data_IF_134513534473
#
_entry.id   IF_134513534473
#
_cell.length_a   1.000
_cell.length_b   1.000
_cell.length_c   1.000
_cell.angle_alpha   90.00
_cell.angle_beta   90.00
_cell.angle_gamma   90.00
#
_symmetry.space_group_name_H-M   'P 1'
#
loop_
_entity.id
_entity.type
_entity.pdbx_description
1 polymer ?
#
# COMPACT_ATOMS: atom_id res chain seq x y z
N UNK A 1 41.60 14.74 48.70
CA UNK A 1 40.40 14.25 48.82
C UNK A 1 39.06 14.25 49.06
N UNK A 2 38.30 15.12 49.91
CA UNK A 2 37.33 14.93 51.08
C UNK A 2 36.39 14.01 50.90
N UNK A 3 36.11 12.88 51.58
CA UNK A 3 35.00 11.72 51.98
C UNK A 3 33.62 12.06 51.15
N UNK A 4 33.38 13.66 51.39
CA UNK A 4 32.56 14.33 50.60
C UNK A 4 31.78 14.43 49.19
N UNK A 5 33.18 15.02 48.77
CA UNK A 5 33.11 14.98 47.02
C UNK A 5 33.13 13.84 46.84
N UNK A 6 33.97 12.39 47.15
CA UNK A 6 34.02 10.65 46.88
C UNK A 6 32.89 10.55 45.96
N UNK A 7 31.82 10.42 47.64
CA UNK A 7 30.36 10.15 47.39
C UNK A 7 29.40 11.16 46.58
N UNK A 8 29.89 12.29 46.27
CA UNK A 8 29.30 13.33 45.13
C UNK A 8 29.57 12.24 44.12
N UNK A 9 30.47 12.40 43.50
CA UNK A 9 30.69 11.55 42.16
C UNK A 9 30.29 10.09 42.44
N UNK A 10 30.47 9.05 42.69
CA UNK A 10 30.04 8.13 43.44
C UNK A 10 28.40 7.67 42.70
N UNK A 11 27.52 9.22 43.30
CA UNK A 11 26.15 9.25 43.11
C UNK A 11 25.77 9.84 41.74
N UNK A 12 26.75 10.75 41.08
CA UNK A 12 26.78 11.07 39.67
C UNK A 12 26.64 10.08 39.06
N UNK A 13 27.97 9.32 38.76
CA UNK A 13 28.41 8.42 38.36
C UNK A 13 27.11 7.07 38.08
N UNK A 14 26.50 6.70 39.28
CA UNK A 14 25.34 5.78 39.20
C UNK A 14 24.13 6.30 38.43
N UNK A 15 23.64 7.36 38.98
CA UNK A 15 22.48 8.21 37.85
C UNK A 15 23.11 8.24 36.81
N UNK A 16 24.11 8.95 36.15
CA UNK A 16 24.36 8.46 34.61
C UNK A 16 23.86 7.17 34.08
N UNK A 17 24.37 6.09 35.15
CA UNK A 17 23.74 4.30 34.61
C UNK A 17 23.09 4.72 34.37
N UNK A 18 22.07 4.74 35.07
CA UNK A 18 20.42 4.99 35.06
C UNK A 18 20.10 5.02 34.11
N UNK A 19 20.49 6.63 33.44
CA UNK A 19 19.64 7.12 32.31
C UNK A 19 20.28 6.78 31.15
N UNK A 20 21.61 6.03 30.97
CA UNK A 20 21.66 5.09 29.97
C UNK A 20 21.43 4.28 29.96
N UNK A 21 20.65 3.90 30.55
CA UNK A 21 19.50 1.76 30.26
C UNK A 21 18.02 2.43 29.81
N UNK A 22 17.84 3.72 29.67
CA UNK A 22 16.00 4.22 29.30
C UNK A 22 16.30 3.94 27.87
N UNK A 23 17.77 4.18 27.20
CA UNK A 23 17.46 3.86 25.50
C UNK A 23 16.75 2.34 25.24
N UNK A 24 15.76 1.81 26.06
CA UNK A 24 14.85 0.74 25.74
C UNK A 24 13.65 1.34 24.52
N UNK A 25 14.52 1.33 23.16
CA UNK A 25 13.93 1.34 22.10
C UNK A 25 12.17 1.05 22.50
N UNK A 26 11.18 2.22 22.29
CA UNK A 26 9.93 1.34 22.30
C UNK A 26 9.16 0.59 21.54
N UNK A 27 9.57 -0.23 21.50
CA UNK A 27 9.16 -1.73 20.80
C UNK A 27 7.86 -1.45 21.40
N UNK A 28 6.80 -0.43 20.13
CA UNK A 28 5.38 -0.23 19.87
C UNK A 28 4.62 -1.74 19.71
N UNK A 29 4.37 -2.75 21.01
CA UNK A 29 3.52 -3.66 20.61
C UNK A 29 2.82 -3.36 19.80
N UNK A 30 2.13 -3.73 18.40
CA UNK A 30 1.17 -3.33 17.42
C UNK A 30 0.05 -4.75 18.11
N UNK A 31 -1.16 -4.09 18.41
CA UNK A 31 -2.20 -4.82 18.93
C UNK A 31 -2.48 -5.75 17.80
N UNK A 32 -2.74 -7.29 18.45
CA UNK A 32 -2.70 -7.94 17.59
C UNK A 32 -3.63 -7.79 16.45
N UNK A 33 -5.02 -7.52 16.91
CA UNK A 33 -5.88 -6.29 15.76
C UNK A 33 -5.71 -5.87 14.79
N UNK A 34 -4.83 -4.69 14.77
CA UNK A 34 -4.08 -3.82 14.00
C UNK A 34 -2.81 -4.02 13.20
N UNK A 35 -2.24 -5.94 13.50
CA UNK A 35 -2.00 -6.37 12.39
C UNK A 35 -2.95 -7.14 11.37
N UNK A 36 -3.98 -7.55 12.10
CA UNK A 36 -5.15 -8.72 11.74
C UNK A 36 -5.83 -7.64 10.30
N UNK A 37 -6.09 -6.37 10.82
CA UNK A 37 -6.76 -5.26 9.89
C UNK A 37 -5.85 -4.83 8.75
N UNK A 38 -4.67 -5.01 8.69
CA UNK A 38 -3.15 -4.76 8.06
C UNK A 38 -3.15 -5.99 7.48
N UNK A 39 -3.26 -7.07 7.36
CA UNK A 39 -3.27 -8.38 6.65
C UNK A 39 -5.02 -8.48 5.74
N UNK A 40 -5.94 -8.07 6.35
CA UNK A 40 -6.88 -8.24 5.77
C UNK A 40 -7.16 -7.36 4.46
N UNK A 41 -6.61 -5.87 4.90
CA UNK A 41 -6.43 -4.80 3.73
C UNK A 41 -5.72 -5.24 2.57
N UNK A 42 -4.41 -5.89 3.13
CA UNK A 42 -3.59 -6.17 2.13
C UNK A 42 -3.78 -7.67 1.00
N UNK A 43 -4.92 -8.48 1.50
CA UNK A 43 -4.95 -9.75 0.58
C UNK A 43 -6.36 -8.97 -0.03
N UNK A 44 -7.41 -7.80 0.30
CA UNK A 44 -7.65 -7.21 -0.66
C UNK A 44 -6.81 -6.36 -1.57
N UNK A 45 -6.39 -5.92 -1.40
CA UNK A 45 -5.00 -5.43 -2.66
C UNK A 45 -4.97 -6.06 -3.60
N UNK A 46 -4.37 -7.36 -2.90
CA UNK A 46 -3.74 -8.26 -4.10
C UNK A 46 -4.61 -8.98 -4.58
N UNK A 47 -5.71 -9.55 -3.91
CA UNK A 47 -7.06 -10.08 -4.54
C UNK A 47 -7.11 -8.86 -6.26
N UNK A 48 -7.43 -7.76 -6.11
CA UNK A 48 -7.84 -6.53 -6.86
C UNK A 48 -6.70 -6.60 -7.85
N UNK A 49 -5.47 -6.70 -7.43
CA UNK A 49 -4.08 -6.62 -8.63
C UNK A 49 -4.51 -8.02 -8.97
N UNK A 50 -4.25 -9.30 -8.72
CA UNK A 50 -5.17 -10.26 -9.66
C UNK A 50 -5.47 -10.35 -10.36
N UNK A 51 -7.10 -9.60 -10.02
CA UNK A 51 -8.21 -9.22 -11.09
C UNK A 51 -7.74 -8.47 -12.25
N UNK A 52 -7.54 -7.59 -11.58
CA UNK A 52 -6.57 -6.52 -13.26
C UNK A 52 -5.66 -7.57 -14.69
N UNK A 53 -4.86 -8.16 -12.89
CA UNK A 53 -3.67 -9.06 -14.29
C UNK A 53 -4.10 -9.96 -14.58
N UNK A 54 -5.51 -10.66 -14.37
CA UNK A 54 -6.06 -11.57 -15.30
C UNK A 54 -6.82 -10.74 -16.39
N UNK A 55 -7.83 -9.66 -15.98
CA UNK A 55 -8.45 -9.05 -16.87
C UNK A 55 -7.83 -8.50 -18.27
N UNK A 56 -6.70 -7.97 -17.59
CA UNK A 56 -5.49 -7.15 -19.24
C UNK A 56 -5.04 -8.69 -19.86
N UNK A 57 -4.51 -9.32 -18.82
CA UNK A 57 -3.85 -10.33 -20.07
C UNK A 57 -5.11 -11.41 -20.67
N UNK A 58 -6.54 -11.36 -20.33
CA UNK A 58 -7.35 -12.03 -21.29
C UNK A 58 -7.46 -10.83 -22.49
N UNK A 59 -7.70 -9.78 -22.10
CA UNK A 59 -7.76 -8.61 -23.41
C UNK A 59 -6.38 -9.06 -24.60
N UNK A 60 -5.52 -9.24 -23.85
CA UNK A 60 -4.18 -9.32 -24.73
C UNK A 60 -4.46 -10.73 -25.23
N UNK A 61 -4.76 -11.69 -25.08
CA UNK A 61 -5.11 -13.14 -25.51
C UNK A 61 -5.96 -12.95 -27.13
N UNK A 62 -7.21 -11.91 -26.46
CA UNK A 62 -8.27 -11.99 -27.36
C UNK A 62 -7.82 -11.11 -28.62
N UNK A 63 -6.62 -10.29 -28.74
CA UNK A 63 -6.51 -9.19 -29.19
C UNK A 63 -6.94 -8.28 -29.14
N UNK A 64 -7.73 -7.81 -28.08
CA UNK A 64 -8.49 -6.45 -28.26
C UNK A 64 -7.39 -5.21 -27.61
N UNK A 65 -6.42 -5.85 -26.57
CA UNK A 65 -5.16 -4.76 -26.80
C UNK A 65 -4.03 -5.29 -27.03
N UNK A 66 -3.16 -4.75 -27.64
CA UNK A 66 -1.54 -4.97 -28.00
C UNK A 66 -0.58 -4.94 -26.73
N UNK A 67 0.71 -5.69 -26.65
CA UNK A 67 1.87 -5.68 -25.70
C UNK A 67 2.21 -4.08 -24.98
N UNK A 68 2.11 -3.61 -25.50
CA UNK A 68 2.45 -1.79 -25.21
C UNK A 68 1.36 -1.15 -24.92
N UNK A 69 0.05 -1.92 -24.90
CA UNK A 69 -0.98 -1.18 -24.64
C UNK A 69 -1.29 -1.75 -23.30
N UNK A 70 -0.95 -3.40 -23.18
CA UNK A 70 -0.87 -4.23 -21.56
C UNK A 70 0.09 -3.11 -21.16
N UNK A 71 1.63 -2.95 -21.06
CA UNK A 71 2.47 -2.53 -20.48
C UNK A 71 2.05 -1.02 -19.79
N UNK A 72 1.31 -0.11 -20.66
CA UNK A 72 0.79 0.97 -20.76
C UNK A 72 -0.22 1.15 -19.13
N UNK A 73 -1.48 0.38 -19.20
CA UNK A 73 -2.22 0.11 -18.65
C UNK A 73 -1.70 -0.42 -16.90
N UNK A 74 -0.58 -1.20 -17.05
CA UNK A 74 0.29 -1.68 -16.08
C UNK A 74 1.26 -0.36 -15.38
N UNK A 75 1.68 0.28 -16.09
CA UNK A 75 2.13 1.90 -15.83
C UNK A 75 1.77 2.49 -15.51
N UNK A 76 0.76 3.05 -15.70
CA UNK A 76 -0.68 3.85 -15.28
C UNK A 76 -0.87 3.31 -13.81
N UNK A 77 -1.43 2.00 -13.92
CA UNK A 77 -1.88 1.50 -12.56
C UNK A 77 -0.75 1.60 -11.52
N UNK A 78 0.47 1.69 -11.97
CA UNK A 78 1.82 1.45 -10.59
C UNK A 78 1.77 2.70 -10.41
N UNK A 79 1.84 4.03 -11.33
CA UNK A 79 1.96 5.23 -10.95
C UNK A 79 0.29 5.68 -10.10
N UNK A 80 -0.55 5.42 -10.29
CA UNK A 80 -1.58 5.64 -9.41
C UNK A 80 -1.80 4.86 -8.14
N UNK A 81 -1.13 3.97 -8.07
CA UNK A 81 -0.88 3.30 -6.85
C UNK A 81 0.21 3.79 -6.07
N UNK A 82 1.17 4.91 -6.59
CA UNK A 82 2.68 5.23 -5.88
C UNK A 82 1.72 6.26 -4.66
N UNK A 83 2.59 6.43 -3.62
CA UNK A 83 1.95 7.13 -2.14
C UNK A 83 3.43 7.88 -2.05
N UNK A 84 3.42 8.92 -1.91
CA UNK A 84 4.09 9.73 -1.01
C UNK A 84 5.03 9.05 0.43
N UNK A 85 6.08 9.14 0.54
CA UNK A 85 6.81 8.10 1.63
C UNK A 85 6.44 8.13 3.17
N UNK A 86 5.53 8.94 3.46
CA UNK A 86 5.54 9.30 4.40
C UNK A 86 4.00 8.94 5.06
N UNK A 87 2.88 8.41 4.30
CA UNK A 87 1.54 7.69 5.03
C UNK A 87 1.72 6.92 5.44
N UNK A 88 1.22 6.93 6.41
CA UNK A 88 1.10 5.32 7.18
C UNK A 88 0.35 3.81 6.24
N UNK A 89 0.30 3.16 6.76
CA UNK A 89 0.23 1.65 6.14
C UNK A 89 -1.75 1.70 5.51
N UNK A 90 -2.30 1.86 6.89
CA UNK A 90 -3.56 2.23 6.79
C UNK A 90 -3.88 2.72 5.30
N UNK A 91 -3.32 4.12 4.86
CA UNK A 91 -3.66 5.25 4.10
C UNK A 91 -3.38 4.86 2.55
N UNK A 92 -2.10 3.96 2.72
CA UNK A 92 -1.16 3.28 1.57
C UNK A 92 -2.59 2.26 0.96
N UNK A 93 -3.29 1.52 1.81
CA UNK A 93 -4.06 0.37 1.06
C UNK A 93 -5.28 0.87 0.76
N UNK A 94 -5.57 2.31 1.04
CA UNK A 94 -6.83 2.71 0.93
C UNK A 94 -6.64 3.48 -0.33
N UNK A 95 -5.38 3.89 -0.56
CA UNK A 95 -4.83 4.32 -1.66
C UNK A 95 -4.62 3.68 -3.17
N UNK A 96 -4.19 2.24 -2.30
CA UNK A 96 -4.16 1.35 -3.51
C UNK A 96 -5.70 0.93 -4.36
N UNK A 97 -6.64 0.49 -3.43
CA UNK A 97 -7.47 0.18 -3.20
C UNK A 97 -8.47 1.03 -4.77
N UNK A 98 -8.56 2.50 -3.80
CA UNK A 98 -9.06 3.59 -4.99
C UNK A 98 -7.93 3.78 -6.14
N UNK A 99 -7.05 3.02 -6.74
CA UNK A 99 -6.49 2.85 -7.88
C UNK A 99 -7.16 1.86 -8.82
N UNK A 100 -7.32 0.90 -8.07
CA UNK A 100 -8.09 -0.76 -8.57
C UNK A 100 -8.99 -0.57 -8.48
N UNK A 101 -9.75 0.22 -8.40
CA UNK A 101 -11.34 1.26 -8.75
C UNK A 101 -11.70 0.97 -10.05
N UNK A 102 -13.20 0.35 -10.44
CA UNK A 102 -13.57 -0.08 -12.07
C UNK A 102 -13.80 1.38 -12.11
N UNK A 103 -13.82 2.36 -12.14
CA UNK A 103 -14.05 4.07 -11.99
C UNK A 103 -12.71 4.29 -12.82
N UNK A 104 -11.51 3.42 -12.05
CA UNK A 104 -9.62 3.92 -12.72
C UNK A 104 -10.13 3.76 -14.59
N UNK A 105 -10.74 2.52 -15.27
CA UNK A 105 -10.63 2.73 -16.65
C UNK A 105 -11.66 3.94 -17.02
N UNK A 106 -12.06 4.75 -16.48
CA UNK A 106 -12.78 5.91 -17.28
C UNK A 106 -11.48 6.77 -17.23
N UNK A 107 -10.94 6.75 -15.85
CA UNK A 107 -9.54 7.66 -16.09
C UNK A 107 -8.99 7.21 -17.31
N UNK A 108 -8.57 6.18 -17.30
CA UNK A 108 -7.87 5.33 -18.41
C UNK A 108 -8.02 5.87 -19.97
N UNK A 109 -9.54 5.81 -20.22
CA UNK A 109 -9.74 6.18 -21.59
C UNK A 109 -9.59 8.07 -21.28
N UNK A 110 -10.22 8.56 -20.43
CA UNK A 110 -10.23 10.52 -20.22
C UNK A 110 -8.58 10.65 -20.44
N UNK A 111 -7.58 9.81 -20.25
CA UNK A 111 -6.37 10.25 -20.22
C UNK A 111 -5.55 9.43 -21.65
N UNK A 112 -6.69 9.12 -22.91
CA UNK A 112 -6.03 8.02 -23.91
C UNK A 112 -4.84 7.23 -24.10
N UNK A 113 -5.22 6.43 -22.68
CA UNK A 113 -4.36 5.11 -22.46
C UNK A 113 -4.84 4.07 -23.47
N UNK A 114 -5.93 3.92 -23.02
CA UNK A 114 -7.13 3.02 -24.13
C UNK A 114 -8.09 3.89 -25.00
N UNK A 115 -8.54 2.71 -25.90
CA UNK A 115 -9.90 3.44 -26.54
C UNK A 115 -11.24 3.39 -25.67
N UNK A 116 -12.53 3.73 -25.70
CA UNK A 116 -13.53 3.73 -24.97
C UNK A 116 -14.15 2.29 -25.26
N UNK A 117 -13.77 1.81 -26.32
CA UNK A 117 -14.54 0.69 -26.95
C UNK A 117 -13.49 -0.35 -26.08
N UNK A 118 -12.31 -0.54 -25.35
CA UNK A 118 -11.63 -1.19 -24.61
C UNK A 118 -11.49 -1.09 -23.53
N UNK A 119 -12.07 0.24 -23.15
CA UNK A 119 -12.41 0.53 -21.82
C UNK A 119 -13.73 -0.24 -21.46
N UNK A 120 -14.64 -0.44 -22.11
CA UNK A 120 -15.78 -1.48 -21.85
C UNK A 120 -15.64 -2.57 -21.75
N UNK A 121 -15.04 -2.99 -22.50
CA UNK A 121 -14.72 -4.28 -22.13
C UNK A 121 -13.63 -4.71 -21.11
N UNK A 122 -12.80 -4.28 -20.74
CA UNK A 122 -12.21 -4.30 -19.52
C UNK A 122 -13.26 -4.26 -18.02
N UNK A 123 -13.81 -2.65 -18.16
CA UNK A 123 -15.34 -3.00 -17.24
C UNK A 123 -16.05 -4.17 -17.45
N UNK A 124 -16.23 -4.64 -18.07
CA UNK A 124 -16.99 -6.03 -18.58
C UNK A 124 -16.39 -7.06 -17.98
N UNK A 125 -14.83 -7.25 -18.11
CA UNK A 125 -14.04 -8.19 -17.72
C UNK A 125 -13.86 -8.07 -15.71
N UNK A 126 -14.01 -6.75 -14.98
CA UNK A 126 -13.38 -6.54 -14.42
C UNK A 126 -14.53 -6.67 -13.08
N UNK A 127 -15.74 -6.80 -13.77
CA UNK A 127 -17.22 -6.31 -12.62
C UNK A 127 -17.52 -7.85 -12.90
N UNK A 128 -17.16 -8.92 -13.66
CA UNK A 128 -17.56 -10.14 -13.64
C UNK A 128 -16.41 -10.51 -11.99
N UNK A 129 -15.65 -10.20 -11.60
CA UNK A 129 -15.31 -10.88 -10.57
C UNK A 129 -15.39 -10.35 -8.99
N UNK A 130 -16.27 -9.38 -9.36
CA UNK A 130 -17.07 -8.65 -7.79
C UNK A 130 -16.08 -7.98 -7.32
N UNK A 131 -15.42 -6.80 -7.38
CA UNK A 131 -14.28 -6.06 -6.63
C UNK A 131 -15.59 -5.03 -5.98
N UNK A 132 -16.48 -4.99 -5.93
CA UNK A 132 -16.90 -4.09 -4.67
C UNK A 132 -16.77 -3.93 -3.49
N UNK A 133 -15.93 -4.72 -2.85
CA UNK A 133 -15.03 -4.52 -1.62
C UNK A 133 -13.92 -3.34 -1.64
N UNK A 134 -13.63 -3.22 -2.95
CA UNK A 134 -12.75 -2.28 -3.04
C UNK A 134 -13.66 -0.70 -3.26
N UNK A 135 -14.53 -0.51 -2.85
CA UNK A 135 -15.98 0.77 -3.00
C UNK A 135 -16.16 1.32 -1.59
N UNK A 136 -16.28 0.09 -0.30
CA UNK A 136 -16.10 0.27 0.99
C UNK A 136 -14.70 -0.05 2.15
#
# INVERSE_FOLDING_TARGET
>A
MNKSKKNKIIFLLISTMFLSCINGGIINAKEPIMEYKYTVEEQKVKRAQFIWTSSIESLRKDKIINDEEAKNINKYLKEEMKIELNKGKLNRFEHEKKALRVSTVDKMVNDSIISSEQGCLLKKKLNKYDISNLEN
#
